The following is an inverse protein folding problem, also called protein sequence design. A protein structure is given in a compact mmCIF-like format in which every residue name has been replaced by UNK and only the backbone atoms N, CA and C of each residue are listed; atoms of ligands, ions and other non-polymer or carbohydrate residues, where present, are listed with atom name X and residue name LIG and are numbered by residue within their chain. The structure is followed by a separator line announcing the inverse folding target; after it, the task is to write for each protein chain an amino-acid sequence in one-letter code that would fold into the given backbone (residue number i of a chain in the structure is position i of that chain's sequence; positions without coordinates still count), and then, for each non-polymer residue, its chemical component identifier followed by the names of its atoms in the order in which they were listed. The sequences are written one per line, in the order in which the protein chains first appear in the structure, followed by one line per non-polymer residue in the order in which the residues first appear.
data_IF_066291889594
#
_entry.id   IF_066291889594
#
_cell.length_a   1.000
_cell.length_b   1.000
_cell.length_c   1.000
_cell.angle_alpha   90.00
_cell.angle_beta   90.00
_cell.angle_gamma   90.00
#
_symmetry.space_group_name_H-M   'P 1'
#
loop_
_entity.id
_entity.type
_entity.pdbx_description
1 polymer ?
2 polymer ?
#
# COMPACT_ATOMS: atom_id res chain seq x y z
N UNK A 11 -4.59 27.06 -10.71
CA UNK A 11 -3.38 26.65 -11.47
C UNK A 11 -3.52 25.21 -11.95
N UNK A 12 -3.71 25.04 -13.26
CA UNK A 12 -3.99 23.73 -13.85
C UNK A 12 -2.73 22.97 -14.21
N UNK A 13 -2.90 21.71 -14.62
CA UNK A 13 -1.79 20.83 -14.98
C UNK A 13 -2.21 19.80 -16.03
N UNK A 14 -1.24 19.37 -16.84
CA UNK A 14 -1.46 18.37 -17.88
C UNK A 14 -0.90 17.03 -17.43
N UNK A 15 -1.60 15.95 -17.75
CA UNK A 15 -1.17 14.60 -17.42
C UNK A 15 -1.25 13.72 -18.66
N UNK A 16 -0.19 12.95 -18.92
CA UNK A 16 -0.12 12.06 -20.07
C UNK A 16 0.35 10.67 -19.66
N UNK A 17 -0.12 9.65 -20.37
CA UNK A 17 0.18 8.25 -20.03
C UNK A 17 0.45 7.43 -21.30
N UNK A 18 1.48 6.61 -21.27
CA UNK A 18 1.75 5.65 -22.35
C UNK A 18 2.32 4.34 -21.77
N UNK A 19 2.04 3.21 -22.44
CA UNK A 19 2.71 1.96 -22.07
C UNK A 19 4.14 1.93 -22.57
N UNK A 20 4.86 0.82 -22.34
CA UNK A 20 6.25 0.68 -22.76
C UNK A 20 6.35 -0.15 -24.04
N UNK A 32 -2.47 4.82 -25.11
CA UNK A 32 -2.11 6.18 -24.73
C UNK A 32 -3.27 6.91 -24.06
N UNK A 33 -2.97 8.00 -23.37
CA UNK A 33 -3.99 8.77 -22.65
C UNK A 33 -3.51 10.19 -22.39
N UNK A 34 -4.46 11.13 -22.31
CA UNK A 34 -4.16 12.54 -22.06
C UNK A 34 -5.26 13.15 -21.18
N UNK A 35 -4.88 13.65 -20.01
CA UNK A 35 -5.84 14.17 -19.03
C UNK A 35 -5.44 15.56 -18.54
N UNK A 36 -6.32 16.15 -17.74
CA UNK A 36 -6.08 17.45 -17.10
C UNK A 36 -6.34 17.33 -15.60
N UNK A 37 -5.96 18.37 -14.84
CA UNK A 37 -6.13 18.36 -13.39
C UNK A 37 -5.85 19.69 -12.73
N UNK A 38 -5.56 19.65 -11.43
CA UNK A 38 -5.30 20.86 -10.64
C UNK A 38 -4.21 20.61 -9.60
N UNK A 39 -3.23 21.51 -9.56
CA UNK A 39 -2.21 21.49 -8.50
C UNK A 39 -2.83 21.90 -7.17
N UNK A 40 -2.17 21.56 -6.07
CA UNK A 40 -2.63 21.91 -4.73
C UNK A 40 -1.69 22.95 -4.10
N UNK A 41 -2.26 23.91 -3.39
CA UNK A 41 -1.49 24.99 -2.76
C UNK A 41 -0.64 24.50 -1.57
N UNK A 42 -0.97 23.32 -1.05
CA UNK A 42 -0.20 22.69 0.02
C UNK A 42 1.22 22.31 -0.42
N UNK A 43 1.36 21.92 -1.69
CA UNK A 43 2.65 21.46 -2.23
C UNK A 43 3.28 22.51 -3.15
N UNK A 44 4.44 22.16 -3.70
CA UNK A 44 5.14 23.02 -4.66
C UNK A 44 4.83 22.55 -6.09
N UNK A 45 4.38 23.48 -6.94
CA UNK A 45 3.99 23.17 -8.31
C UNK A 45 5.20 23.03 -9.23
N UNK A 46 5.31 21.89 -9.89
CA UNK A 46 6.39 21.61 -10.83
C UNK A 46 6.03 20.42 -11.71
N UNK A 47 6.77 20.21 -12.81
CA UNK A 47 6.57 18.98 -13.60
C UNK A 47 7.22 17.78 -12.92
N UNK A 48 6.93 16.59 -13.45
CA UNK A 48 7.48 15.35 -12.92
C UNK A 48 7.19 14.17 -13.85
N UNK A 49 7.99 13.12 -13.73
CA UNK A 49 7.82 11.90 -14.52
C UNK A 49 8.07 10.67 -13.65
N UNK A 50 7.55 9.52 -14.09
CA UNK A 50 7.78 8.26 -13.39
C UNK A 50 6.77 7.20 -13.76
N UNK A 51 6.88 6.05 -13.11
CA UNK A 51 5.95 4.94 -13.31
C UNK A 51 4.65 5.19 -12.53
N UNK A 52 3.62 4.44 -12.89
CA UNK A 52 2.30 4.59 -12.25
C UNK A 52 2.04 3.46 -11.26
N UNK A 53 1.99 3.82 -9.97
CA UNK A 53 1.73 2.86 -8.90
C UNK A 53 0.53 3.30 -8.06
N UNK A 54 -0.49 2.46 -7.98
CA UNK A 54 -1.66 2.71 -7.14
C UNK A 54 -1.27 2.52 -5.68
N UNK A 55 -1.89 3.32 -4.80
CA UNK A 55 -1.70 3.15 -3.36
C UNK A 55 -3.03 3.29 -2.62
N UNK A 56 -3.25 2.36 -1.67
CA UNK A 56 -4.45 2.36 -0.84
C UNK A 56 -4.33 3.51 0.16
N UNK A 57 -5.45 4.22 0.44
CA UNK A 57 -5.44 5.29 1.43
C UNK A 57 -4.83 4.90 2.79
N UNK A 58 -5.07 3.66 3.22
CA UNK A 58 -4.54 3.16 4.49
C UNK A 58 -3.08 2.72 4.39
N UNK A 59 -2.56 2.59 3.17
CA UNK A 59 -1.14 2.28 2.96
C UNK A 59 -0.30 3.42 3.50
N UNK A 60 -0.66 4.64 3.13
CA UNK A 60 0.05 5.83 3.60
C UNK A 60 -0.27 6.11 5.07
N UNK A 61 0.37 5.36 5.96
CA UNK A 61 0.13 5.48 7.40
C UNK A 61 1.40 5.69 8.23
N UNK A 62 2.10 4.59 8.56
CA UNK A 62 3.21 4.67 9.52
C UNK A 62 4.13 3.45 9.41
N UNK A 69 8.91 -0.99 -2.78
CA UNK A 69 8.88 -0.60 -4.19
C UNK A 69 10.05 0.31 -4.51
N UNK A 70 10.61 0.15 -5.72
CA UNK A 70 11.71 0.98 -6.18
C UNK A 70 11.23 2.40 -6.45
N UNK A 71 12.12 3.40 -6.30
CA UNK A 71 11.72 4.81 -6.37
C UNK A 71 11.44 5.29 -7.80
N UNK A 72 11.16 6.58 -7.94
CA UNK A 72 10.91 7.19 -9.25
C UNK A 72 9.57 6.80 -9.84
N UNK A 73 8.51 7.02 -9.06
CA UNK A 73 7.15 6.69 -9.48
C UNK A 73 6.17 7.79 -9.09
N UNK A 74 5.13 7.97 -9.89
CA UNK A 74 4.06 8.89 -9.57
C UNK A 74 2.91 8.09 -8.98
N UNK A 75 2.63 8.31 -7.69
CA UNK A 75 1.59 7.57 -6.99
C UNK A 75 0.21 8.02 -7.43
N UNK A 76 -0.74 7.09 -7.43
CA UNK A 76 -2.15 7.40 -7.71
C UNK A 76 -3.01 6.82 -6.59
N UNK A 77 -3.62 7.70 -5.81
CA UNK A 77 -4.42 7.31 -4.66
C UNK A 77 -5.86 7.78 -4.81
N UNK A 78 -6.79 6.85 -4.85
CA UNK A 78 -8.20 7.19 -4.84
C UNK A 78 -8.70 7.31 -3.40
N UNK A 79 -9.12 8.51 -3.04
CA UNK A 79 -9.60 8.80 -1.70
C UNK A 79 -11.07 8.41 -1.58
N UNK A 80 -11.41 7.70 -0.51
CA UNK A 80 -12.80 7.39 -0.21
C UNK A 80 -13.46 8.61 0.43
N UNK A 81 -14.76 8.51 0.69
CA UNK A 81 -15.55 9.63 1.22
C UNK A 81 -14.96 10.22 2.49
N UNK A 88 -9.34 9.18 10.89
CA UNK A 88 -8.42 8.99 9.78
C UNK A 88 -6.97 8.88 10.23
N UNK A 89 -6.20 8.08 9.49
CA UNK A 89 -4.81 7.78 9.83
C UNK A 89 -3.94 9.04 9.87
N UNK A 90 -3.98 9.80 8.77
CA UNK A 90 -3.22 11.04 8.64
C UNK A 90 -4.03 12.06 7.86
N UNK A 91 -3.64 13.32 7.95
CA UNK A 91 -4.22 14.37 7.11
C UNK A 91 -3.74 14.15 5.68
N UNK A 92 -4.55 14.59 4.71
CA UNK A 92 -4.21 14.42 3.29
C UNK A 92 -2.84 15.01 2.96
N UNK A 93 -2.51 16.13 3.58
CA UNK A 93 -1.19 16.75 3.43
C UNK A 93 -0.10 15.80 3.93
N UNK A 94 -0.30 15.25 5.12
CA UNK A 94 0.63 14.28 5.69
C UNK A 94 0.67 12.97 4.92
N UNK A 95 -0.46 12.60 4.30
CA UNK A 95 -0.50 11.46 3.39
C UNK A 95 0.33 11.72 2.15
N UNK A 96 0.23 12.95 1.62
CA UNK A 96 1.05 13.38 0.49
C UNK A 96 2.52 13.51 0.91
N UNK A 97 2.75 13.95 2.14
CA UNK A 97 4.08 14.06 2.72
C UNK A 97 4.75 12.69 2.79
N UNK A 98 4.02 11.71 3.34
CA UNK A 98 4.52 10.34 3.47
C UNK A 98 4.77 9.68 2.11
N UNK A 99 3.92 10.00 1.13
CA UNK A 99 4.05 9.47 -0.22
C UNK A 99 5.38 9.89 -0.84
N UNK A 100 5.68 11.19 -0.75
CA UNK A 100 6.96 11.72 -1.22
C UNK A 100 8.13 11.13 -0.46
N UNK A 101 7.99 11.05 0.86
CA UNK A 101 9.03 10.48 1.72
C UNK A 101 9.27 8.99 1.46
N UNK A 102 8.29 8.31 0.87
CA UNK A 102 8.44 6.90 0.49
C UNK A 102 9.04 6.76 -0.92
N UNK A 103 9.32 7.88 -1.57
CA UNK A 103 10.04 7.90 -2.86
C UNK A 103 9.15 8.13 -4.07
N UNK A 104 8.24 9.10 -3.96
CA UNK A 104 7.27 9.37 -5.02
C UNK A 104 7.60 10.68 -5.76
N UNK A 105 7.57 10.63 -7.08
CA UNK A 105 7.85 11.80 -7.92
C UNK A 105 6.75 12.85 -7.79
N UNK A 106 5.50 12.39 -7.76
CA UNK A 106 4.35 13.26 -7.55
C UNK A 106 3.15 12.48 -7.03
N UNK A 107 2.23 13.18 -6.37
CA UNK A 107 1.06 12.54 -5.79
C UNK A 107 -0.20 12.92 -6.57
N UNK A 108 -0.84 11.92 -7.17
CA UNK A 108 -2.12 12.10 -7.84
C UNK A 108 -3.26 11.65 -6.92
N UNK A 109 -4.12 12.59 -6.55
CA UNK A 109 -5.29 12.29 -5.72
C UNK A 109 -6.55 12.27 -6.57
N UNK A 110 -7.11 11.08 -6.78
CA UNK A 110 -8.40 10.92 -7.42
C UNK A 110 -9.48 11.27 -6.39
N UNK A 111 -10.10 12.43 -6.56
CA UNK A 111 -11.03 12.97 -5.56
C UNK A 111 -12.49 12.92 -6.01
N UNK A 112 -12.81 11.98 -6.90
CA UNK A 112 -14.16 11.80 -7.41
C UNK A 112 -15.18 11.58 -6.29
N UNK A 113 -14.80 10.77 -5.30
CA UNK A 113 -15.69 10.43 -4.18
C UNK A 113 -15.59 11.38 -2.98
N UNK A 114 -14.79 12.44 -3.10
CA UNK A 114 -14.67 13.44 -2.03
C UNK A 114 -14.13 14.76 -2.58
N UNK A 115 -15.04 15.62 -3.03
CA UNK A 115 -14.68 16.91 -3.61
C UNK A 115 -14.20 17.88 -2.54
N UNK A 116 -14.61 17.65 -1.28
CA UNK A 116 -14.15 18.44 -0.15
C UNK A 116 -12.67 18.34 0.13
N UNK A 117 -12.03 17.29 -0.37
CA UNK A 117 -10.59 17.12 -0.27
C UNK A 117 -9.83 18.31 -0.87
N UNK A 118 -10.34 18.84 -1.97
CA UNK A 118 -9.72 19.99 -2.65
C UNK A 118 -9.67 21.23 -1.75
N UNK A 119 -10.78 21.49 -1.05
CA UNK A 119 -10.86 22.62 -0.12
C UNK A 119 -9.83 22.51 1.00
N UNK A 120 -9.59 21.29 1.48
CA UNK A 120 -8.66 21.04 2.59
C UNK A 120 -7.21 20.79 2.15
N UNK A 121 -6.88 21.13 0.91
CA UNK A 121 -5.49 21.08 0.41
C UNK A 121 -5.01 22.46 -0.04
N UNK A 122 -5.73 23.50 0.37
CA UNK A 122 -5.41 24.88 -0.03
C UNK A 122 -4.42 25.54 0.90
N UNK A 123 -4.24 24.97 2.09
CA UNK A 123 -3.35 25.55 3.10
C UNK A 123 -1.90 25.16 2.79
N UNK A 124 -1.00 26.16 2.71
CA UNK A 124 0.37 25.91 2.25
C UNK A 124 1.22 25.17 3.28
N UNK A 125 1.90 24.12 2.85
CA UNK A 125 2.80 23.35 3.71
C UNK A 125 4.22 23.20 3.15
N UNK A 126 4.40 23.49 1.87
CA UNK A 126 5.72 23.42 1.24
C UNK A 126 6.21 22.00 1.02
N UNK A 127 5.34 21.15 0.51
CA UNK A 127 5.72 19.80 0.10
C UNK A 127 6.55 19.89 -1.17
N UNK A 128 7.55 19.03 -1.29
CA UNK A 128 8.46 19.05 -2.44
C UNK A 128 7.79 18.52 -3.71
N UNK A 129 7.50 17.23 -3.74
CA UNK A 129 6.84 16.61 -4.90
C UNK A 129 5.45 17.21 -5.08
N UNK A 130 5.04 17.46 -6.33
CA UNK A 130 3.77 18.15 -6.58
C UNK A 130 2.55 17.26 -6.34
N UNK A 131 1.45 17.87 -5.90
CA UNK A 131 0.22 17.15 -5.59
C UNK A 131 -0.88 17.58 -6.54
N UNK A 132 -1.16 16.75 -7.55
CA UNK A 132 -2.17 17.05 -8.56
C UNK A 132 -3.48 16.31 -8.26
N UNK A 133 -4.60 16.98 -8.51
CA UNK A 133 -5.93 16.42 -8.25
C UNK A 133 -6.65 16.13 -9.56
N UNK A 134 -7.45 15.06 -9.57
CA UNK A 134 -8.25 14.68 -10.73
C UNK A 134 -9.59 14.07 -10.31
N UNK A 135 -10.57 14.12 -11.21
CA UNK A 135 -11.86 13.46 -11.00
C UNK A 135 -12.64 13.34 -12.30
N UNK A 136 -13.76 12.61 -12.25
CA UNK A 136 -14.66 12.48 -13.40
C UNK A 136 -14.22 11.38 -14.36
N UNK A 137 -14.51 11.55 -15.66
CA UNK A 137 -14.11 10.54 -16.66
C UNK A 137 -12.61 10.49 -16.91
N UNK A 138 -11.90 11.57 -16.57
CA UNK A 138 -10.44 11.56 -16.61
C UNK A 138 -9.90 10.57 -15.58
N UNK A 139 -10.40 10.68 -14.35
CA UNK A 139 -10.02 9.77 -13.27
C UNK A 139 -10.46 8.33 -13.54
N UNK A 140 -11.65 8.17 -14.10
CA UNK A 140 -12.14 6.85 -14.52
C UNK A 140 -11.19 6.22 -15.53
N UNK A 141 -10.80 7.00 -16.53
CA UNK A 141 -9.87 6.53 -17.56
C UNK A 141 -8.52 6.12 -16.99
N UNK A 142 -7.95 6.96 -16.13
CA UNK A 142 -6.65 6.69 -15.52
C UNK A 142 -6.65 5.36 -14.76
N UNK A 143 -7.73 5.12 -14.00
CA UNK A 143 -7.82 3.92 -13.16
C UNK A 143 -8.04 2.65 -13.97
N UNK A 144 -8.60 2.76 -15.16
CA UNK A 144 -8.81 1.60 -16.04
C UNK A 144 -7.49 1.13 -16.66
N UNK A 145 -6.58 2.07 -16.90
CA UNK A 145 -5.24 1.73 -17.37
C UNK A 145 -4.50 0.92 -16.30
N UNK A 146 -4.64 1.32 -15.04
CA UNK A 146 -4.08 0.57 -13.92
C UNK A 146 -4.79 -0.77 -13.76
N UNK A 147 -6.12 -0.74 -13.90
CA UNK A 147 -6.94 -1.95 -13.85
C UNK A 147 -6.55 -2.97 -14.91
N UNK A 148 -6.17 -2.50 -16.09
CA UNK A 148 -5.74 -3.36 -17.20
C UNK A 148 -4.44 -4.12 -16.89
N UNK A 149 -3.67 -3.62 -15.91
CA UNK A 149 -2.43 -4.28 -15.45
C UNK A 149 -1.34 -4.43 -16.52
N UNK A 150 -1.35 -3.52 -17.50
CA UNK A 150 -0.27 -3.43 -18.48
C UNK A 150 0.62 -2.27 -18.05
N UNK A 151 1.87 -2.58 -17.72
CA UNK A 151 2.82 -1.58 -17.21
C UNK A 151 2.89 -0.34 -18.11
N UNK A 152 2.98 0.83 -17.48
CA UNK A 152 2.96 2.09 -18.21
C UNK A 152 3.70 3.21 -17.47
N UNK A 153 4.14 4.20 -18.23
CA UNK A 153 4.84 5.36 -17.68
C UNK A 153 3.94 6.60 -17.73
N UNK A 154 4.18 7.53 -16.81
CA UNK A 154 3.34 8.73 -16.68
C UNK A 154 4.21 9.98 -16.46
N UNK A 155 3.78 11.10 -17.04
CA UNK A 155 4.47 12.37 -16.90
C UNK A 155 3.51 13.51 -16.63
N UNK A 156 4.02 14.60 -16.07
CA UNK A 156 3.23 15.79 -15.75
C UNK A 156 3.96 17.05 -16.23
N UNK A 157 3.21 17.92 -16.91
CA UNK A 157 3.70 19.23 -17.32
C UNK A 157 2.82 20.30 -16.67
N UNK A 158 3.35 21.52 -16.57
CA UNK A 158 2.65 22.64 -15.94
C UNK A 158 2.05 23.57 -16.99
N UNK B 9 -13.38 -7.75 -3.57
CA UNK B 9 -14.34 -7.20 -2.57
C UNK B 9 -15.03 -8.33 -1.82
N UNK B 10 -14.29 -8.96 -0.91
CA UNK B 10 -14.77 -10.13 -0.16
C UNK B 10 -14.31 -10.03 1.30
N UNK B 11 -15.27 -9.98 2.22
CA UNK B 11 -14.99 -9.86 3.65
C UNK B 11 -15.00 -8.43 4.18
N UNK B 12 -15.17 -7.44 3.30
CA UNK B 12 -15.14 -6.03 3.70
C UNK B 12 -16.46 -5.61 4.34
N UNK B 13 -16.44 -4.42 4.93
CA UNK B 13 -17.65 -3.78 5.44
C UNK B 13 -18.02 -2.64 4.49
N UNK B 14 -17.11 -1.68 4.35
CA UNK B 14 -17.20 -0.67 3.30
C UNK B 14 -16.24 -1.07 2.19
N UNK B 15 -16.65 -0.87 0.95
CA UNK B 15 -15.91 -1.41 -0.19
C UNK B 15 -15.95 -0.50 -1.43
N UNK B 16 -14.86 -0.55 -2.20
CA UNK B 16 -14.72 0.15 -3.48
C UNK B 16 -14.09 -0.80 -4.48
N UNK B 17 -14.44 -0.67 -5.76
CA UNK B 17 -13.87 -1.53 -6.80
C UNK B 17 -12.39 -1.20 -7.07
N UNK B 18 -12.01 0.06 -6.88
CA UNK B 18 -10.64 0.53 -7.13
C UNK B 18 -9.71 0.21 -5.97
N UNK B 19 -10.17 0.45 -4.74
CA UNK B 19 -9.36 0.21 -3.53
C UNK B 19 -9.64 -1.14 -2.88
N UNK B 20 -10.63 -1.88 -3.37
CA UNK B 20 -11.03 -3.14 -2.76
C UNK B 20 -11.71 -2.90 -1.43
N UNK B 21 -11.36 -3.70 -0.42
CA UNK B 21 -11.92 -3.53 0.92
C UNK B 21 -11.31 -2.30 1.60
N UNK B 22 -12.16 -1.42 2.10
CA UNK B 22 -11.73 -0.22 2.80
C UNK B 22 -11.67 -0.47 4.30
N UNK B 23 -12.78 -0.95 4.86
CA UNK B 23 -12.83 -1.37 6.25
C UNK B 23 -13.24 -2.83 6.36
N UNK B 24 -12.79 -3.48 7.42
CA UNK B 24 -13.07 -4.89 7.65
C UNK B 24 -14.10 -5.08 8.75
N UNK B 25 -14.68 -6.28 8.78
CA UNK B 25 -15.44 -6.72 9.93
C UNK B 25 -14.43 -7.01 11.03
N UNK B 26 -14.78 -6.70 12.30
CA UNK B 26 -13.89 -6.98 13.43
C UNK B 26 -13.27 -8.39 13.43
N UNK B 27 -14.01 -9.37 12.91
CA UNK B 27 -13.54 -10.77 12.87
C UNK B 27 -12.41 -11.05 11.87
N UNK B 28 -12.20 -10.17 10.89
CA UNK B 28 -11.20 -10.42 9.84
C UNK B 28 -9.98 -9.51 9.93
N UNK B 29 -8.89 -9.95 9.28
CA UNK B 29 -7.63 -9.21 9.26
C UNK B 29 -7.46 -8.42 7.97
N UNK B 30 -7.12 -7.14 8.09
CA UNK B 30 -6.88 -6.27 6.95
C UNK B 30 -5.52 -6.55 6.33
N UNK B 31 -5.44 -6.46 5.00
CA UNK B 31 -4.21 -6.80 4.29
C UNK B 31 -4.19 -6.23 2.86
N UNK B 32 -3.16 -5.44 2.57
CA UNK B 32 -3.01 -4.82 1.25
C UNK B 32 -2.30 -5.77 0.29
N UNK B 33 -3.06 -6.32 -0.66
CA UNK B 33 -2.50 -7.20 -1.67
C UNK B 33 -2.00 -6.38 -2.87
N UNK B 34 -0.72 -6.56 -3.20
CA UNK B 34 -0.11 -5.87 -4.34
C UNK B 34 -0.30 -6.70 -5.61
N UNK B 35 -0.34 -6.02 -6.75
CA UNK B 35 -0.46 -6.68 -8.05
C UNK B 35 0.12 -5.80 -9.15
N UNK B 36 1.44 -5.61 -9.10
CA UNK B 36 2.16 -4.80 -10.09
C UNK B 36 1.88 -3.32 -9.92
N UNK B 37 0.88 -2.83 -10.65
CA UNK B 37 0.42 -1.46 -10.52
C UNK B 37 -0.68 -1.35 -9.45
N UNK B 38 -1.54 -2.37 -9.40
CA UNK B 38 -2.70 -2.36 -8.51
C UNK B 38 -2.34 -2.62 -7.04
N UNK B 39 -3.11 -2.01 -6.15
CA UNK B 39 -3.05 -2.32 -4.72
C UNK B 39 -4.46 -2.21 -4.14
N UNK B 40 -5.03 -3.33 -3.71
CA UNK B 40 -6.37 -3.36 -3.15
C UNK B 40 -6.39 -4.09 -1.81
N UNK B 41 -7.27 -3.66 -0.92
CA UNK B 41 -7.38 -4.24 0.42
C UNK B 41 -8.13 -5.55 0.44
N UNK B 42 -7.87 -6.36 1.46
CA UNK B 42 -8.56 -7.62 1.67
C UNK B 42 -8.79 -7.86 3.16
N UNK B 43 -9.92 -8.47 3.50
CA UNK B 43 -10.19 -8.89 4.86
C UNK B 43 -10.25 -10.41 4.89
N UNK B 44 -9.41 -11.01 5.72
CA UNK B 44 -9.19 -12.46 5.70
C UNK B 44 -9.42 -13.09 7.07
N UNK B 45 -9.75 -14.38 7.07
CA UNK B 45 -9.91 -15.16 8.29
C UNK B 45 -8.65 -15.07 9.15
N UNK B 46 -7.52 -15.39 8.51
CA UNK B 46 -6.20 -15.27 9.14
C UNK B 46 -5.27 -14.55 8.17
N UNK B 47 -4.12 -14.11 8.68
CA UNK B 47 -3.12 -13.48 7.83
C UNK B 47 -2.52 -14.50 6.87
N UNK B 48 -2.09 -14.05 5.68
CA UNK B 48 -1.57 -14.98 4.68
C UNK B 48 -0.21 -15.54 5.10
N UNK B 49 0.19 -16.70 4.54
CA UNK B 49 1.48 -17.29 4.86
C UNK B 49 2.61 -16.28 4.80
N UNK B 50 3.45 -16.25 5.82
CA UNK B 50 4.55 -15.29 5.91
C UNK B 50 4.17 -13.98 6.58
N UNK B 51 2.94 -13.93 7.11
CA UNK B 51 2.48 -12.78 7.87
C UNK B 51 1.81 -13.25 9.17
N UNK B 52 1.93 -12.45 10.21
CA UNK B 52 1.29 -12.74 11.49
C UNK B 52 0.30 -11.62 11.84
N UNK B 53 -0.74 -11.98 12.60
CA UNK B 53 -1.82 -11.05 12.94
C UNK B 53 -1.44 -10.01 13.97
N UNK B 54 -1.91 -8.79 13.77
CA UNK B 54 -1.62 -7.67 14.65
C UNK B 54 -2.88 -6.83 14.85
N UNK B 55 -3.42 -6.83 16.06
CA UNK B 55 -4.58 -6.01 16.40
C UNK B 55 -4.17 -4.55 16.51
N UNK B 56 -4.09 -3.88 15.36
CA UNK B 56 -3.62 -2.49 15.30
C UNK B 56 -4.55 -1.49 15.95
N UNK B 57 -4.17 -0.20 15.93
CA UNK B 57 -4.93 0.86 16.61
C UNK B 57 -6.40 0.91 16.18
N UNK B 58 -6.63 0.98 14.87
CA UNK B 58 -7.99 0.98 14.32
C UNK B 58 -8.36 -0.38 13.71
N UNK B 59 -7.38 -1.06 13.13
CA UNK B 59 -7.62 -2.26 12.32
C UNK B 59 -6.82 -3.46 12.82
N UNK B 60 -7.42 -4.64 12.70
CA UNK B 60 -6.66 -5.89 12.74
C UNK B 60 -5.87 -5.99 11.44
N UNK B 61 -4.55 -6.03 11.54
CA UNK B 61 -3.68 -5.98 10.35
C UNK B 61 -2.64 -7.11 10.34
N UNK B 62 -1.92 -7.23 9.23
CA UNK B 62 -0.96 -8.29 9.02
C UNK B 62 0.45 -7.74 8.87
N UNK B 63 1.34 -8.15 9.78
CA UNK B 63 2.74 -7.74 9.74
C UNK B 63 3.60 -8.88 9.21
N UNK B 64 4.70 -8.52 8.54
CA UNK B 64 5.57 -9.50 7.90
C UNK B 64 6.37 -10.33 8.90
N UNK B 65 6.40 -11.65 8.70
CA UNK B 65 7.11 -12.57 9.59
C UNK B 65 8.62 -12.47 9.38
N UNK B 66 9.30 -11.84 10.34
CA UNK B 66 10.75 -11.60 10.26
C UNK B 66 11.49 -12.25 11.42
N UNK B 67 11.65 -13.57 11.35
CA UNK B 67 12.45 -14.33 12.31
C UNK B 67 13.55 -15.07 11.54
N UNK B 68 14.69 -15.28 12.19
CA UNK B 68 15.82 -15.98 11.59
C UNK B 68 15.49 -17.41 11.15
N UNK B 69 15.48 -17.63 9.84
CA UNK B 69 15.24 -18.95 9.24
C UNK B 69 13.87 -19.55 9.57
N UNK B 70 12.87 -18.71 9.76
CA UNK B 70 11.49 -19.13 10.00
C UNK B 70 10.66 -18.84 8.76
N UNK B 71 9.65 -19.68 8.52
CA UNK B 71 8.79 -19.55 7.34
C UNK B 71 7.37 -19.07 7.67
N UNK B 72 6.87 -19.45 8.86
CA UNK B 72 5.51 -19.09 9.28
C UNK B 72 5.49 -18.65 10.74
N UNK B 73 4.89 -17.48 10.98
CA UNK B 73 4.85 -16.87 12.31
C UNK B 73 3.46 -16.96 12.95
N UNK B 74 3.43 -17.22 14.25
CA UNK B 74 2.24 -16.95 15.06
C UNK B 74 2.34 -15.49 15.51
N UNK B 75 3.50 -15.13 16.06
CA UNK B 75 3.75 -13.79 16.56
C UNK B 75 5.15 -13.32 16.13
N UNK B 76 5.58 -12.17 16.68
CA UNK B 76 6.84 -11.53 16.30
C UNK B 76 8.08 -12.36 16.67
N UNK B 77 8.04 -12.98 17.85
CA UNK B 77 9.16 -13.78 18.34
C UNK B 77 8.76 -15.24 18.58
N UNK B 78 7.91 -15.76 17.71
CA UNK B 78 7.50 -17.16 17.78
C UNK B 78 7.16 -17.71 16.40
N UNK B 79 7.74 -18.87 16.09
CA UNK B 79 7.63 -19.47 14.76
C UNK B 79 6.73 -20.70 14.79
N UNK B 80 5.82 -20.79 13.81
CA UNK B 80 4.98 -21.97 13.63
C UNK B 80 5.79 -23.07 12.95
N UNK B 81 6.27 -22.79 11.74
CA UNK B 81 7.00 -23.76 10.94
C UNK B 81 8.25 -23.12 10.35
N UNK B 82 9.38 -23.79 10.50
CA UNK B 82 10.68 -23.26 10.12
C UNK B 82 10.97 -23.42 8.64
N UNK B 83 12.11 -22.88 8.21
CA UNK B 83 12.65 -23.16 6.89
C UNK B 83 12.93 -24.66 6.83
N UNK B 84 12.34 -25.35 5.85
CA UNK B 84 12.51 -26.80 5.72
C UNK B 84 13.97 -27.21 5.93
N UNK B 85 14.19 -28.17 6.83
CA UNK B 85 15.53 -28.63 7.17
C UNK B 85 16.14 -27.92 8.36
N UNK B 86 15.33 -27.16 9.09
CA UNK B 86 15.74 -26.50 10.32
C UNK B 86 14.92 -27.05 11.49
N UNK B 87 15.50 -27.00 12.69
CA UNK B 87 14.90 -27.61 13.87
C UNK B 87 14.35 -26.53 14.81
N UNK B 88 13.07 -26.66 15.16
CA UNK B 88 12.38 -25.65 15.97
C UNK B 88 12.56 -25.88 17.47
N UNK B 89 12.66 -24.79 18.22
CA UNK B 89 12.74 -24.86 19.69
C UNK B 89 12.28 -23.54 20.32
N UNK B 90 11.19 -23.62 21.10
CA UNK B 90 10.59 -22.46 21.77
C UNK B 90 10.35 -21.30 20.80
N UNK B 91 9.76 -21.62 19.65
CA UNK B 91 9.45 -20.62 18.63
C UNK B 91 10.65 -20.02 17.91
N UNK B 92 11.77 -20.75 17.92
CA UNK B 92 12.99 -20.33 17.23
C UNK B 92 13.54 -21.49 16.42
N UNK B 93 14.16 -21.16 15.27
CA UNK B 93 14.64 -22.18 14.34
C UNK B 93 16.17 -22.24 14.32
N UNK B 94 16.71 -23.45 14.26
CA UNK B 94 18.15 -23.67 14.27
C UNK B 94 18.54 -24.77 13.27
N UNK B 95 19.65 -24.55 12.58
CA UNK B 95 20.29 -25.61 11.78
C UNK B 95 21.11 -26.46 12.74
N UNK B 96 22.00 -25.79 13.48
CA UNK B 96 22.72 -26.42 14.58
C UNK B 96 21.81 -26.52 15.79
N UNK B 97 21.12 -27.65 15.93
CA UNK B 97 20.22 -27.87 17.05
C UNK B 97 20.99 -27.76 18.37
N UNK B 98 20.55 -26.85 19.27
CA UNK B 98 21.34 -26.48 20.45
C UNK B 98 21.49 -27.60 21.51
N UNK B 99 22.22 -27.28 22.57
CA UNK B 99 22.59 -28.26 23.60
C UNK B 99 21.49 -28.52 24.64
N UNK B 100 20.39 -27.77 24.57
CA UNK B 100 19.26 -27.96 25.48
C UNK B 100 18.68 -29.35 25.38
N UNK B 101 18.21 -29.71 24.19
CA UNK B 101 17.75 -31.07 23.90
C UNK B 101 18.07 -31.43 22.45
N UNK B 102 18.24 -32.73 22.19
CA UNK B 102 18.56 -33.22 20.85
C UNK B 102 17.31 -33.28 19.99
N UNK B 103 17.48 -33.40 18.66
CA UNK B 103 16.31 -33.55 17.78
C UNK B 103 15.56 -34.85 18.03
N UNK B 104 14.24 -34.84 17.84
CA UNK B 104 13.41 -36.02 18.04
C UNK B 104 13.62 -37.01 16.88
N UNK B 105 13.37 -38.29 17.16
CA UNK B 105 13.64 -39.39 16.21
C UNK B 105 13.50 -39.04 14.73
N UNK B 106 12.34 -38.51 14.35
CA UNK B 106 12.05 -38.21 12.95
C UNK B 106 11.74 -36.72 12.74
N UNK B 107 10.73 -36.21 13.45
CA UNK B 107 10.30 -34.82 13.31
C UNK B 107 11.37 -33.84 13.78
N UNK B 108 11.41 -32.66 13.16
CA UNK B 108 12.45 -31.66 13.42
C UNK B 108 12.07 -30.72 14.57
N UNK B 109 12.21 -31.21 15.79
CA UNK B 109 11.94 -30.43 17.00
C UNK B 109 12.97 -30.79 18.08
N UNK B 110 13.74 -29.80 18.54
CA UNK B 110 14.76 -30.04 19.56
C UNK B 110 14.13 -30.12 20.95
#
# INVERSE_FOLDING_TARGET
ETGTTEREMDVKALIRVTPLQAEESGGVGQGNLTLEGLFARVAEISPAEGRLLQFHPLSLCNTSEDDQTKPGFISIVKLETPDRDTQPCLSLANKARLAGERGAHAVLFDITNDRGALQQLQQPAGINQPVVLIWGPDAEKLMDVVNKNKEALVKIEVQEQPKWLHHDGTHHHHHHHHHH
ETGGTNPICKGCLSCSKDNGCLRCQPKLFFYLRREGMRQYGECLQSCPPGYYGVRGPDMNRCSRCRIENCDSCFSRDFCIKCKSGFYSHKGQCFEECPEGFAPLDDTMVCVDGTKHHHHHH
#
